data_IF_416993107087
#
_entry.id   IF_416993107087
#
_cell.length_a   1.000
_cell.length_b   1.000
_cell.length_c   1.000
_cell.angle_alpha   90.00
_cell.angle_beta   90.00
_cell.angle_gamma   90.00
#
_symmetry.space_group_name_H-M   'P 1'
#
loop_
_entity.id
_entity.type
_entity.pdbx_description
1 polymer ?
2 non-polymer ?
3 non-polymer ?
4 water ?
#
# COMPACT_ATOMS: atom_id res chain seq x y z
N UNK A 1 17.38 2.52 -6.65
CA UNK A 1 17.34 3.93 -6.97
C UNK A 1 16.61 4.69 -5.85
N UNK A 2 16.37 5.98 -6.06
CA UNK A 2 15.42 6.70 -5.24
C UNK A 2 14.16 6.84 -6.11
N UNK A 3 13.01 6.41 -5.57
CA UNK A 3 11.77 6.44 -6.36
C UNK A 3 10.85 7.47 -5.76
N UNK A 4 10.42 8.40 -6.63
CA UNK A 4 9.54 9.48 -6.27
C UNK A 4 8.12 8.96 -6.01
N UNK A 5 7.33 9.66 -5.18
CA UNK A 5 5.93 9.22 -4.97
C UNK A 5 4.94 10.21 -5.59
N UNK A 6 5.43 11.09 -6.48
CA UNK A 6 4.45 11.89 -7.19
C UNK A 6 3.57 11.02 -8.11
N UNK A 7 4.14 9.96 -8.69
CA UNK A 7 3.31 9.01 -9.45
C UNK A 7 3.31 7.69 -8.66
N UNK A 8 2.44 6.80 -9.10
CA UNK A 8 2.43 5.39 -8.59
C UNK A 8 3.79 4.77 -8.85
N UNK A 9 4.35 4.10 -7.83
CA UNK A 9 5.72 3.51 -7.96
C UNK A 9 5.62 2.13 -8.62
N UNK A 10 5.49 2.16 -9.94
CA UNK A 10 5.43 0.93 -10.72
C UNK A 10 6.80 0.51 -11.19
N UNK A 11 7.08 -0.78 -11.13
CA UNK A 11 8.30 -1.35 -11.63
C UNK A 11 8.04 -2.60 -12.41
N UNK A 12 9.08 -3.04 -13.17
CA UNK A 12 9.02 -4.33 -13.86
C UNK A 12 9.49 -5.44 -12.94
N UNK A 13 8.73 -6.53 -12.84
CA UNK A 13 9.21 -7.73 -12.12
C UNK A 13 9.44 -8.81 -13.18
N UNK A 14 10.34 -9.73 -12.88
CA UNK A 14 10.39 -10.98 -13.63
C UNK A 14 10.00 -12.10 -12.73
N UNK A 15 9.03 -12.89 -13.18
CA UNK A 15 8.53 -13.99 -12.34
C UNK A 15 7.95 -15.07 -13.24
N UNK A 16 8.28 -16.30 -12.89
CA UNK A 16 7.79 -17.47 -13.64
C UNK A 16 8.11 -17.34 -15.14
N UNK A 17 9.25 -16.80 -15.50
CA UNK A 17 9.56 -16.60 -16.88
C UNK A 17 8.89 -15.42 -17.58
N UNK A 18 8.00 -14.69 -16.87
CA UNK A 18 7.20 -13.61 -17.47
C UNK A 18 7.68 -12.23 -16.98
N UNK A 19 7.46 -11.19 -17.77
CA UNK A 19 7.74 -9.80 -17.33
C UNK A 19 6.39 -9.17 -17.04
N UNK A 20 6.28 -8.48 -15.90
CA UNK A 20 5.00 -7.93 -15.48
C UNK A 20 5.26 -6.58 -14.82
N UNK A 21 4.23 -5.73 -14.80
CA UNK A 21 4.38 -4.46 -14.09
C UNK A 21 3.68 -4.64 -12.74
N UNK A 22 4.23 -4.03 -11.68
CA UNK A 22 3.63 -4.19 -10.36
C UNK A 22 3.93 -2.97 -9.52
N UNK A 23 3.10 -2.78 -8.48
CA UNK A 23 3.14 -1.54 -7.67
C UNK A 23 3.88 -1.84 -6.39
N UNK A 24 4.91 -1.06 -6.07
CA UNK A 24 5.66 -1.28 -4.80
C UNK A 24 4.82 -0.71 -3.67
N UNK A 25 4.41 -1.57 -2.72
CA UNK A 25 3.42 -1.16 -1.75
C UNK A 25 3.87 -1.41 -0.35
N UNK A 26 4.34 -0.35 0.27
CA UNK A 26 4.94 -0.45 1.63
C UNK A 26 3.88 -0.82 2.69
N UNK A 27 2.62 -0.64 2.37
CA UNK A 27 1.62 -0.93 3.35
C UNK A 27 1.04 -2.35 3.17
N UNK A 28 1.45 -3.08 2.11
CA UNK A 28 0.90 -4.40 1.78
C UNK A 28 1.66 -5.53 2.58
N UNK A 29 0.97 -6.44 3.32
CA UNK A 29 1.70 -7.56 4.01
C UNK A 29 2.28 -8.56 3.00
N UNK A 30 1.55 -8.76 1.90
CA UNK A 30 1.79 -9.82 0.94
C UNK A 30 1.95 -9.25 -0.47
N UNK A 31 2.49 -10.10 -1.32
CA UNK A 31 2.62 -9.81 -2.75
C UNK A 31 1.50 -10.59 -3.45
N UNK A 32 0.77 -9.91 -4.32
CA UNK A 32 -0.37 -10.51 -4.93
C UNK A 32 -0.39 -10.12 -6.41
N UNK A 33 -0.53 -11.12 -7.26
CA UNK A 33 -0.47 -10.87 -8.70
C UNK A 33 -1.73 -11.40 -9.34
N UNK A 34 -2.10 -10.81 -10.47
CA UNK A 34 -3.22 -11.31 -11.26
C UNK A 34 -2.96 -12.70 -11.74
N UNK A 35 -4.04 -13.34 -12.23
CA UNK A 35 -3.98 -14.75 -12.55
C UNK A 35 -2.84 -15.09 -13.49
N UNK A 36 -2.07 -16.11 -13.09
CA UNK A 36 -0.89 -16.57 -13.81
C UNK A 36 -0.57 -17.91 -13.27
N UNK A 37 0.19 -18.68 -14.05
CA UNK A 37 0.59 -20.00 -13.66
C UNK A 37 1.93 -19.93 -12.88
N UNK A 38 2.07 -20.68 -11.79
CA UNK A 38 3.37 -20.82 -11.15
C UNK A 38 3.58 -22.32 -10.82
N UNK A 39 4.85 -22.77 -10.75
CA UNK A 39 5.18 -24.21 -10.45
C UNK A 39 5.02 -24.55 -8.99
N UNK A 40 4.82 -25.84 -8.68
CA UNK A 40 4.93 -26.29 -7.32
C UNK A 40 3.64 -26.24 -6.57
N UNK A 41 3.76 -26.37 -5.25
CA UNK A 41 2.61 -26.61 -4.34
C UNK A 41 1.94 -25.28 -4.02
N UNK A 42 0.63 -25.31 -3.76
CA UNK A 42 -0.07 -24.08 -3.34
C UNK A 42 -1.20 -24.39 -2.35
N UNK A 43 -1.61 -23.38 -1.59
CA UNK A 43 -2.76 -23.58 -0.69
C UNK A 43 -3.66 -22.33 -0.76
N UNK A 44 -4.99 -22.48 -0.54
CA UNK A 44 -5.81 -21.28 -0.74
C UNK A 44 -5.68 -20.36 0.51
N UNK A 45 -6.02 -19.07 0.32
CA UNK A 45 -5.88 -18.03 1.33
C UNK A 45 -6.91 -16.96 1.06
N UNK A 46 -7.49 -16.40 2.12
CA UNK A 46 -8.32 -15.21 1.97
C UNK A 46 -7.46 -14.03 2.41
N UNK A 47 -7.46 -12.99 1.60
CA UNK A 47 -6.75 -11.78 1.92
C UNK A 47 -7.67 -10.60 1.84
N UNK A 48 -7.46 -9.68 2.77
CA UNK A 48 -8.39 -8.52 2.94
C UNK A 48 -7.71 -7.19 2.70
N UNK A 49 -8.49 -6.28 2.13
CA UNK A 49 -8.04 -4.92 1.88
C UNK A 49 -9.29 -4.09 1.83
N UNK A 50 -9.17 -2.88 1.31
CA UNK A 50 -10.30 -2.05 1.23
C UNK A 50 -11.34 -2.75 0.32
N UNK A 51 -12.56 -2.69 0.79
CA UNK A 51 -13.70 -3.37 0.08
C UNK A 51 -13.97 -4.83 0.45
N UNK A 52 -13.09 -5.44 1.25
CA UNK A 52 -13.31 -6.78 1.75
C UNK A 52 -12.28 -7.77 1.25
N UNK A 53 -12.63 -9.06 1.23
CA UNK A 53 -11.62 -10.09 0.98
C UNK A 53 -11.75 -10.73 -0.39
N UNK A 54 -10.66 -11.24 -0.90
CA UNK A 54 -10.67 -12.12 -2.13
C UNK A 54 -9.86 -13.41 -1.82
N UNK A 55 -10.17 -14.47 -2.55
CA UNK A 55 -9.57 -15.78 -2.32
C UNK A 55 -8.43 -15.86 -3.34
N UNK A 56 -7.29 -16.34 -2.88
CA UNK A 56 -6.08 -16.39 -3.76
C UNK A 56 -5.41 -17.75 -3.53
N UNK A 57 -4.47 -18.12 -4.41
CA UNK A 57 -3.62 -19.26 -4.25
C UNK A 57 -2.28 -18.76 -3.69
N UNK A 58 -1.81 -19.42 -2.66
CA UNK A 58 -0.50 -19.07 -2.08
C UNK A 58 0.63 -20.06 -2.52
N UNK A 59 1.64 -19.53 -3.21
CA UNK A 59 2.82 -20.33 -3.66
C UNK A 59 3.96 -19.81 -2.85
N UNK A 60 4.67 -20.69 -2.15
CA UNK A 60 5.88 -20.34 -1.43
C UNK A 60 7.21 -20.59 -2.18
N UNK A 61 8.27 -19.92 -1.73
CA UNK A 61 9.67 -20.06 -2.25
C UNK A 61 9.65 -19.87 -3.76
N UNK A 62 9.08 -18.75 -4.18
CA UNK A 62 9.10 -18.38 -5.59
C UNK A 62 10.15 -17.36 -5.88
N UNK A 63 11.03 -17.61 -6.88
CA UNK A 63 12.07 -16.62 -7.22
C UNK A 63 11.44 -15.48 -8.01
N UNK A 64 11.90 -14.27 -7.78
CA UNK A 64 11.37 -13.10 -8.43
C UNK A 64 12.56 -12.15 -8.60
N UNK A 65 12.47 -11.29 -9.60
CA UNK A 65 13.45 -10.24 -9.77
C UNK A 65 12.77 -8.92 -9.87
N UNK A 66 13.22 -7.93 -9.09
CA UNK A 66 12.44 -6.64 -8.99
C UNK A 66 13.43 -5.53 -9.23
N UNK A 67 13.24 -4.78 -10.32
CA UNK A 67 14.30 -3.83 -10.72
C UNK A 67 15.67 -4.36 -10.70
N UNK A 68 15.89 -5.56 -11.21
CA UNK A 68 17.24 -6.11 -11.18
C UNK A 68 17.72 -6.76 -9.90
N UNK A 69 16.89 -6.73 -8.86
CA UNK A 69 17.29 -7.33 -7.59
C UNK A 69 16.50 -8.63 -7.46
N UNK A 70 17.25 -9.72 -7.35
CA UNK A 70 16.73 -11.05 -7.06
C UNK A 70 16.28 -11.25 -5.58
N UNK A 71 15.17 -11.99 -5.42
CA UNK A 71 14.63 -12.34 -4.12
C UNK A 71 13.83 -13.59 -4.29
N UNK A 72 13.47 -14.15 -3.14
CA UNK A 72 12.60 -15.30 -3.16
C UNK A 72 11.59 -15.16 -2.04
N UNK A 73 10.35 -15.60 -2.28
CA UNK A 73 9.30 -15.47 -1.27
C UNK A 73 7.97 -15.98 -1.71
N UNK A 74 6.96 -15.67 -0.87
CA UNK A 74 5.63 -16.17 -1.12
C UNK A 74 4.99 -15.20 -2.11
N UNK A 75 4.29 -15.76 -3.09
CA UNK A 75 3.54 -14.94 -4.07
C UNK A 75 2.11 -15.46 -4.07
N UNK A 76 1.15 -14.55 -3.96
CA UNK A 76 -0.25 -14.87 -3.95
C UNK A 76 -0.80 -14.55 -5.34
N UNK A 77 -1.63 -15.44 -5.85
CA UNK A 77 -2.19 -15.30 -7.24
C UNK A 77 -3.72 -15.40 -7.21
N UNK A 78 -4.38 -14.36 -7.74
CA UNK A 78 -5.87 -14.41 -7.72
C UNK A 78 -6.44 -13.17 -8.42
N UNK A 79 -7.74 -12.93 -8.23
CA UNK A 79 -8.45 -11.81 -8.92
C UNK A 79 -8.21 -10.43 -8.27
N UNK A 80 -6.94 -10.10 -8.07
CA UNK A 80 -6.58 -8.75 -7.66
C UNK A 80 -6.76 -7.73 -8.80
N UNK A 81 -7.26 -6.56 -8.45
CA UNK A 81 -7.44 -5.55 -9.51
C UNK A 81 -6.09 -5.08 -10.03
N UNK A 82 -5.02 -5.24 -9.25
CA UNK A 82 -3.73 -4.77 -9.75
C UNK A 82 -2.58 -5.56 -9.08
N UNK A 83 -1.43 -5.62 -9.75
CA UNK A 83 -0.30 -6.38 -9.19
C UNK A 83 0.39 -5.54 -8.08
N UNK A 84 0.60 -6.13 -6.93
CA UNK A 84 1.19 -5.45 -5.80
C UNK A 84 2.40 -6.25 -5.33
N UNK A 85 3.54 -5.56 -5.11
CA UNK A 85 4.70 -6.13 -4.43
C UNK A 85 4.65 -5.66 -2.97
N UNK A 86 4.47 -6.61 -2.04
CA UNK A 86 4.32 -6.22 -0.66
C UNK A 86 5.62 -6.34 0.11
N UNK A 87 5.50 -6.12 1.39
CA UNK A 87 6.70 -6.02 2.23
C UNK A 87 7.49 -7.33 2.29
N UNK A 88 6.86 -8.49 2.14
CA UNK A 88 7.64 -9.75 2.19
C UNK A 88 8.77 -9.83 1.13
N UNK A 89 8.63 -9.13 0.03
CA UNK A 89 9.71 -9.07 -1.01
C UNK A 89 10.42 -7.74 -0.98
N UNK A 90 9.71 -6.66 -0.59
CA UNK A 90 10.40 -5.37 -0.49
C UNK A 90 11.56 -5.37 0.51
N UNK A 91 11.45 -6.10 1.59
CA UNK A 91 12.55 -6.22 2.59
C UNK A 91 13.77 -6.83 1.88
N UNK A 92 13.52 -7.84 1.06
CA UNK A 92 14.64 -8.66 0.47
C UNK A 92 15.50 -7.88 -0.50
N UNK A 93 14.92 -6.87 -1.12
CA UNK A 93 15.67 -5.99 -2.03
C UNK A 93 16.20 -4.72 -1.34
N UNK A 94 15.99 -4.64 -0.03
CA UNK A 94 16.50 -3.53 0.78
C UNK A 94 15.78 -2.23 0.56
N UNK A 95 14.49 -2.33 0.31
CA UNK A 95 13.63 -1.14 0.13
C UNK A 95 13.20 -0.54 1.46
N UNK A 96 13.45 0.78 1.58
CA UNK A 96 13.08 1.56 2.77
C UNK A 96 12.26 2.79 2.33
N UNK A 97 11.43 3.29 3.25
CA UNK A 97 10.78 4.62 3.09
C UNK A 97 11.65 5.67 3.80
N UNK A 98 11.83 6.86 3.22
CA UNK A 98 12.68 7.85 3.83
C UNK A 98 12.01 9.16 3.67
N UNK A 99 12.05 9.92 4.75
CA UNK A 99 11.60 11.31 4.75
C UNK A 99 12.29 12.07 5.86
N UNK B 1 13.02 10.22 9.15
CA UNK B 1 13.49 8.87 9.49
C UNK B 1 13.71 7.92 8.23
N UNK B 2 14.33 6.77 8.44
CA UNK B 2 14.39 5.72 7.41
C UNK B 2 13.65 4.52 7.98
N UNK B 3 12.66 4.00 7.25
CA UNK B 3 11.81 3.01 7.88
C UNK B 3 11.95 1.74 7.04
N UNK B 4 12.37 0.66 7.70
CA UNK B 4 12.45 -0.60 7.01
C UNK B 4 11.07 -1.30 7.06
N UNK B 5 10.94 -2.40 6.34
CA UNK B 5 9.63 -2.96 6.09
C UNK B 5 9.44 -4.37 6.64
N UNK B 6 10.29 -4.74 7.61
CA UNK B 6 10.16 -6.06 8.26
C UNK B 6 8.89 -6.13 9.08
N UNK B 7 8.42 -4.99 9.57
CA UNK B 7 7.13 -4.88 10.23
C UNK B 7 6.28 -3.82 9.43
N UNK B 8 4.99 -3.78 9.72
CA UNK B 8 4.10 -2.78 9.12
C UNK B 8 4.62 -1.37 9.48
N UNK B 9 4.68 -0.48 8.51
CA UNK B 9 5.15 0.88 8.70
C UNK B 9 4.03 1.78 9.38
N UNK B 10 3.75 1.42 10.61
CA UNK B 10 2.71 2.08 11.40
C UNK B 10 3.29 3.24 12.05
N UNK B 11 2.67 4.42 11.85
CA UNK B 11 3.16 5.64 12.50
C UNK B 11 2.03 6.32 13.25
N UNK B 12 2.40 7.28 14.09
CA UNK B 12 1.36 8.09 14.80
C UNK B 12 1.07 9.36 14.00
N UNK B 13 -0.22 9.65 13.86
CA UNK B 13 -0.69 10.86 13.13
C UNK B 13 -1.50 11.64 14.08
N UNK B 14 -1.60 12.93 13.83
CA UNK B 14 -2.44 13.73 14.65
C UNK B 14 -3.43 14.52 13.75
N UNK B 15 -4.71 14.34 14.04
CA UNK B 15 -5.74 14.97 13.20
C UNK B 15 -6.88 15.41 14.10
N UNK B 16 -7.36 16.63 13.90
CA UNK B 16 -8.46 17.15 14.78
C UNK B 16 -8.05 17.11 16.23
N UNK B 17 -6.77 17.33 16.52
CA UNK B 17 -6.23 17.31 17.92
C UNK B 17 -6.09 15.91 18.54
N UNK B 18 -6.41 14.84 17.79
CA UNK B 18 -6.36 13.47 18.37
C UNK B 18 -5.23 12.70 17.74
N UNK B 19 -4.63 11.77 18.50
CA UNK B 19 -3.56 10.87 17.96
C UNK B 19 -4.20 9.62 17.49
N UNK B 20 -3.73 9.12 16.33
CA UNK B 20 -4.20 7.87 15.81
C UNK B 20 -2.98 7.16 15.21
N UNK B 21 -3.09 5.86 14.95
CA UNK B 21 -2.04 5.12 14.24
C UNK B 21 -2.52 4.91 12.83
N UNK B 22 -1.55 4.94 11.90
CA UNK B 22 -1.87 4.81 10.53
C UNK B 22 -0.69 4.21 9.79
N UNK B 23 -1.00 3.58 8.66
CA UNK B 23 -0.02 2.83 7.87
C UNK B 23 0.45 3.64 6.66
N UNK B 24 1.76 3.77 6.53
CA UNK B 24 2.32 4.50 5.38
C UNK B 24 2.32 3.61 4.14
N UNK B 25 1.44 3.92 3.20
CA UNK B 25 1.14 2.96 2.12
C UNK B 25 1.43 3.58 0.76
N UNK B 26 2.56 3.21 0.13
CA UNK B 26 2.90 3.81 -1.13
C UNK B 26 2.06 3.21 -2.29
N UNK B 27 1.35 2.13 -2.05
CA UNK B 27 0.40 1.60 -3.05
C UNK B 27 -0.99 2.30 -3.02
N UNK B 28 -1.14 3.33 -2.20
CA UNK B 28 -2.39 4.05 -2.09
C UNK B 28 -2.34 5.43 -2.68
N UNK B 29 -3.23 5.71 -3.63
CA UNK B 29 -3.23 7.14 -4.18
C UNK B 29 -3.71 8.15 -3.13
N UNK B 30 -4.62 7.67 -2.28
CA UNK B 30 -5.36 8.53 -1.42
C UNK B 30 -5.16 8.07 0.04
N UNK B 31 -5.54 8.95 0.97
CA UNK B 31 -5.50 8.66 2.42
C UNK B 31 -6.94 8.33 2.88
N UNK B 32 -7.12 7.22 3.59
CA UNK B 32 -8.41 6.85 4.04
C UNK B 32 -8.35 6.51 5.53
N UNK B 33 -9.21 7.14 6.32
CA UNK B 33 -9.23 6.92 7.77
C UNK B 33 -10.58 6.30 8.17
N UNK B 34 -10.55 5.49 9.21
CA UNK B 34 -11.78 4.95 9.80
C UNK B 34 -12.71 6.08 10.22
N UNK B 35 -13.99 5.72 10.41
CA UNK B 35 -15.03 6.72 10.81
C UNK B 35 -14.54 7.67 11.89
N UNK B 36 -14.79 8.95 11.65
CA UNK B 36 -14.39 10.00 12.59
C UNK B 36 -15.10 11.26 12.14
N UNK B 37 -15.12 12.26 13.02
CA UNK B 37 -15.71 13.56 12.73
C UNK B 37 -14.70 14.52 12.15
N UNK B 38 -15.06 15.19 11.06
CA UNK B 38 -14.19 16.29 10.58
C UNK B 38 -15.06 17.52 10.25
N UNK B 39 -14.46 18.70 10.17
CA UNK B 39 -15.24 19.94 9.95
C UNK B 39 -15.59 20.13 8.47
N UNK B 40 -16.62 20.94 8.22
CA UNK B 40 -16.81 21.44 6.85
C UNK B 40 -17.78 20.59 6.06
N UNK B 41 -17.82 20.86 4.76
CA UNK B 41 -18.65 20.01 3.87
C UNK B 41 -17.79 18.88 3.31
N UNK B 42 -18.44 17.78 2.88
CA UNK B 42 -17.73 16.69 2.24
C UNK B 42 -18.34 16.39 0.92
N UNK B 43 -17.58 15.74 0.01
CA UNK B 43 -18.02 15.35 -1.32
C UNK B 43 -17.89 13.80 -1.42
N UNK B 44 -18.71 13.16 -2.26
CA UNK B 44 -18.68 11.74 -2.38
C UNK B 44 -17.45 11.27 -3.19
N UNK B 45 -16.92 10.10 -2.82
CA UNK B 45 -15.90 9.47 -3.68
C UNK B 45 -16.08 7.96 -3.54
N UNK B 46 -15.95 7.24 -4.64
CA UNK B 46 -15.95 5.79 -4.69
C UNK B 46 -14.47 5.43 -4.91
N UNK B 47 -13.90 4.64 -4.01
CA UNK B 47 -12.51 4.21 -4.17
C UNK B 47 -12.45 2.70 -4.27
N UNK B 48 -11.46 2.18 -4.99
CA UNK B 48 -11.35 0.72 -5.15
C UNK B 48 -10.14 0.23 -4.41
N UNK B 49 -10.29 -0.92 -3.75
CA UNK B 49 -9.19 -1.59 -3.07
C UNK B 49 -9.16 -3.03 -3.59
N UNK B 50 -8.40 -3.86 -2.90
CA UNK B 50 -8.22 -5.22 -3.38
C UNK B 50 -9.50 -5.99 -3.34
N UNK B 51 -10.35 -5.64 -2.38
CA UNK B 51 -11.66 -6.36 -2.24
C UNK B 51 -12.84 -5.78 -3.00
N UNK B 52 -12.68 -4.62 -3.62
CA UNK B 52 -13.76 -4.07 -4.39
C UNK B 52 -13.90 -2.59 -4.05
N UNK B 53 -15.08 -2.01 -4.29
CA UNK B 53 -15.23 -0.58 -4.14
C UNK B 53 -16.02 -0.23 -2.87
N UNK B 54 -15.66 0.92 -2.26
CA UNK B 54 -16.38 1.46 -1.13
C UNK B 54 -16.72 2.90 -1.40
N UNK B 55 -17.75 3.41 -0.71
CA UNK B 55 -18.09 4.83 -0.71
C UNK B 55 -17.48 5.49 0.50
N UNK B 56 -16.86 6.64 0.28
CA UNK B 56 -16.23 7.33 1.37
C UNK B 56 -16.67 8.82 1.33
N UNK B 57 -16.41 9.50 2.43
CA UNK B 57 -16.58 10.96 2.51
C UNK B 57 -15.28 11.68 2.31
N UNK B 58 -15.26 12.61 1.33
CA UNK B 58 -14.05 13.35 1.02
C UNK B 58 -14.02 14.71 1.66
N UNK B 59 -13.04 14.94 2.52
CA UNK B 59 -12.85 16.27 3.14
C UNK B 59 -11.55 16.86 2.60
N UNK B 60 -11.60 18.13 2.18
CA UNK B 60 -10.39 18.70 1.60
C UNK B 60 -9.74 19.67 2.56
N UNK B 61 -8.42 19.85 2.37
CA UNK B 61 -7.65 20.91 3.04
C UNK B 61 -7.69 20.74 4.60
N UNK B 62 -7.58 19.46 5.02
CA UNK B 62 -7.51 19.11 6.43
C UNK B 62 -6.09 19.07 6.98
N UNK B 63 -5.79 19.82 8.06
CA UNK B 63 -4.47 19.67 8.66
C UNK B 63 -4.28 18.28 9.28
N UNK B 64 -3.12 17.70 9.05
CA UNK B 64 -2.80 16.42 9.63
C UNK B 64 -1.29 16.32 9.80
N UNK B 65 -0.89 15.87 10.97
CA UNK B 65 0.56 15.72 11.25
C UNK B 65 0.87 14.22 11.12
N UNK B 66 1.93 13.91 10.39
CA UNK B 66 2.32 12.49 10.20
C UNK B 66 3.73 12.30 10.75
N UNK B 67 3.89 11.48 11.77
CA UNK B 67 5.20 11.33 12.43
C UNK B 67 5.82 12.65 12.75
N UNK B 68 5.03 13.63 13.15
CA UNK B 68 5.52 15.02 13.44
C UNK B 68 5.71 15.96 12.24
N UNK B 69 5.53 15.44 11.00
CA UNK B 69 5.57 16.26 9.84
C UNK B 69 4.20 16.83 9.49
N UNK B 70 4.13 18.15 9.28
CA UNK B 70 2.87 18.81 9.01
C UNK B 70 2.46 18.70 7.54
N UNK B 71 1.23 18.29 7.31
CA UNK B 71 0.61 18.28 6.03
C UNK B 71 -0.78 18.91 6.11
N UNK B 72 -1.31 19.32 4.98
CA UNK B 72 -2.71 19.83 4.88
C UNK B 72 -3.26 19.30 3.55
N UNK B 73 -4.21 18.35 3.60
CA UNK B 73 -4.70 17.80 2.34
C UNK B 73 -5.99 17.04 2.47
N UNK B 74 -6.25 16.28 1.42
CA UNK B 74 -7.51 15.55 1.31
C UNK B 74 -7.49 14.33 2.18
N UNK B 75 -8.54 14.15 2.95
CA UNK B 75 -8.63 12.91 3.75
C UNK B 75 -10.03 12.31 3.46
N UNK B 76 -10.05 11.04 3.20
CA UNK B 76 -11.27 10.29 2.95
C UNK B 76 -11.63 9.51 4.20
N UNK B 77 -12.92 9.45 4.50
CA UNK B 77 -13.39 8.79 5.75
C UNK B 77 -14.36 7.70 5.36
N UNK B 78 -14.12 6.47 5.84
CA UNK B 78 -15.10 5.43 5.57
C UNK B 78 -14.62 4.10 6.10
N UNK B 79 -15.28 3.01 5.66
CA UNK B 79 -15.10 1.69 6.21
C UNK B 79 -13.83 1.00 5.71
N UNK B 80 -12.70 1.38 6.25
CA UNK B 80 -11.48 0.77 5.88
C UNK B 80 -10.97 -0.16 6.95
N UNK B 81 -10.24 -1.22 6.52
CA UNK B 81 -9.66 -2.11 7.51
C UNK B 81 -8.60 -1.48 8.41
N UNK B 82 -7.93 -0.42 7.96
CA UNK B 82 -6.98 0.30 8.83
C UNK B 82 -6.83 1.70 8.28
N UNK B 83 -6.35 2.61 9.14
CA UNK B 83 -6.08 3.96 8.65
C UNK B 83 -4.89 3.89 7.68
N UNK B 84 -5.02 4.46 6.46
CA UNK B 84 -3.95 4.36 5.48
C UNK B 84 -3.55 5.79 5.04
N UNK B 85 -2.24 6.06 5.05
CA UNK B 85 -1.75 7.31 4.55
C UNK B 85 -1.24 7.04 3.13
N UNK B 86 -1.88 7.65 2.18
CA UNK B 86 -1.54 7.47 0.79
C UNK B 86 -0.60 8.54 0.19
N UNK B 87 -0.30 8.39 -1.09
CA UNK B 87 0.71 9.27 -1.69
C UNK B 87 0.36 10.79 -1.65
N UNK B 88 -0.94 11.14 -1.67
CA UNK B 88 -1.30 12.57 -1.60
C UNK B 88 -0.65 13.25 -0.39
N UNK B 89 -0.49 12.54 0.74
CA UNK B 89 0.14 13.16 1.95
C UNK B 89 1.58 12.70 2.09
N UNK B 90 1.91 11.47 1.63
CA UNK B 90 3.34 11.06 1.60
C UNK B 90 4.21 12.06 0.83
N UNK B 91 3.65 12.58 -0.27
CA UNK B 91 4.47 13.54 -1.04
C UNK B 91 4.63 14.86 -0.27
N UNK B 92 3.60 15.28 0.45
CA UNK B 92 3.70 16.51 1.25
C UNK B 92 4.81 16.48 2.33
N UNK B 93 5.09 15.31 2.90
CA UNK B 93 6.11 15.17 3.96
C UNK B 93 7.50 14.73 3.39
N UNK B 94 7.61 14.59 2.04
CA UNK B 94 8.91 14.41 1.36
C UNK B 94 9.38 12.98 1.37
N UNK B 95 8.42 12.07 1.41
CA UNK B 95 8.69 10.64 1.47
C UNK B 95 9.13 10.14 0.09
N UNK B 96 10.10 9.24 0.09
CA UNK B 96 10.51 8.54 -1.13
C UNK B 96 10.78 7.09 -0.79
N UNK B 97 10.91 6.27 -1.84
CA UNK B 97 11.31 4.85 -1.71
C UNK B 97 12.73 4.72 -2.19
N UNK B 98 13.53 4.00 -1.43
CA UNK B 98 14.96 3.85 -1.75
C UNK B 98 15.39 2.37 -1.64
N UNK B 99 16.12 1.87 -2.63
CA UNK B 99 16.76 0.54 -2.49
C UNK B 99 17.98 0.44 -3.40
X LIG C 1 7.69 -14.55 2.01
X LIG D 1 17.44 -4.28 6.51
X LIG E 1 -4.28 16.16 -0.95
X LIG F 1 -6.04 3.67 -7.02
X LIG F 1 -6.76 2.95 -6.00
X LIG F 1 -6.06 2.91 -4.80
X LIG F 1 -5.01 3.57 -4.61
X LIG F 1 -6.57 2.19 -3.83
X LIG F 1 -5.91 1.89 -2.53
X LIG F 1 -6.77 2.40 -1.36
X LIG F 1 -6.72 3.90 -1.50
X LIG F 1 -8.26 1.88 -1.41
X LIG F 1 -6.10 2.05 0.03
X LIG F 1 -5.56 0.37 -2.57
X LIG F 1 -6.35 -0.52 -2.22
X LIG F 1 -4.33 0.11 -3.09
X LIG F 1 -3.98 -1.13 -3.35
X LIG F 1 -3.81 -1.30 -4.82
X LIG F 1 -5.00 -1.14 -5.57
X LIG F 1 -6.13 -1.93 -5.26
X LIG F 1 -7.31 -1.70 -6.02
X LIG F 1 -7.36 -0.79 -7.03
X LIG F 1 -9.12 -0.62 -8.10
X LIG F 1 -6.23 -0.04 -7.33
X LIG F 1 -5.07 -0.18 -6.56
X LIG F 1 -2.71 -1.43 -2.73
X LIG F 1 -2.88 -2.20 -1.40
X LIG F 1 -3.53 -1.38 -0.25
X LIG F 1 -3.42 -2.18 1.04
X LIG F 1 -4.14 -1.34 2.21
X LIG F 1 -2.02 -2.34 1.29
X LIG F 1 -3.90 -3.54 1.02
X LIG F 1 -5.07 -3.87 0.78
X LIG F 1 -3.11 -4.57 1.55
X LIG F 1 -3.59 -5.97 1.84
X LIG F 1 -3.15 -6.98 0.81
X LIG F 1 -1.61 -6.97 0.59
X LIG F 1 -3.51 -8.42 1.38
X LIG F 1 -3.86 -6.75 -0.49
X LIG F 1 -3.10 -6.29 3.20
X LIG F 1 -1.93 -6.14 3.55
X LIG F 1 -3.92 -6.75 4.23
X LIG F 1 -3.49 -7.01 5.62
X LIG F 1 -4.65 -6.84 6.45
X LIG F 1 -5.03 -5.66 7.09
X LIG F 1 -4.37 -4.43 7.06
X LIG F 1 -4.34 -3.66 5.83
X LIG F 1 -3.15 -3.00 5.45
X LIG F 1 -3.05 -2.20 4.27
X LIG F 1 -4.19 -2.12 3.44
X LIG F 1 -5.38 -2.77 3.84
X LIG F 1 -5.45 -3.51 5.00
#
# INVERSE_FOLDING_TARGET
>A
PQITLWQRPLVTIKIGGQLKEALLDTGADDTVLEEMSLPGRWKPKMIGGIGGFIKVRQYDQIPIEICGHKAIGTVLVGPTPTNVIGRNLLTQIGCTLNF
>B
PQITLWQRPLVTIKIGGQLKEALLDTGADDTVLEEMSLPGRWKPKMIGGIGGFIKVRQYDQIPIEICGHKAIGTVLVGPTPTNVIGRNLLTQIGCTLNF
>C hetero
1 CL CL
>D hetero
1 CL CL
>E hetero
1 CL CL
>F hetero
1 M8B C19 O5 C18 O4 N4 C13 C14 C16 C17 C15 C12 O3 N3 N2 C10 C11 C20 C21 C22 BR1 C23 C24 C9 C8 C7 C1 C25 O1 C2 O2 N1 C3 C4 C6 C35 C5 C34 O6 N5 C37 C36 C33 C32 C29 C28 C27 C26 C31 C30
#
